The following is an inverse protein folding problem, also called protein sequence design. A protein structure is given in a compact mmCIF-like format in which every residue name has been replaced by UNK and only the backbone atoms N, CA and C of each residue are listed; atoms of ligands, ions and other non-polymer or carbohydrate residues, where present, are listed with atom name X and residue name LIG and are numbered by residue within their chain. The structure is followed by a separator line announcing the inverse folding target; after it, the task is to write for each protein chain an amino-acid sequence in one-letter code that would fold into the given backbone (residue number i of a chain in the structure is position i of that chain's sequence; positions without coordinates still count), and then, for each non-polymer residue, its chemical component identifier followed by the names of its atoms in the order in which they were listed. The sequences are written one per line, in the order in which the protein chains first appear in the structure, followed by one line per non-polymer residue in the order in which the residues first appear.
data_IF_088229097603
#
_entry.id   IF_088229097603
#
_cell.length_a   1.000
_cell.length_b   1.000
_cell.length_c   1.000
_cell.angle_alpha   90.00
_cell.angle_beta   90.00
_cell.angle_gamma   90.00
#
_symmetry.space_group_name_H-M   'P 1'
#
loop_
_entity.id
_entity.type
_entity.pdbx_description
1 polymer ?
#
# COMPACT_ATOMS: atom_id res chain seq x y z
N UNK A 1 2.61 -2.83 -4.44
CA UNK A 1 2.06 -1.54 -3.84
C UNK A 1 3.22 -1.55 -2.80
N UNK A 2 2.49 -0.50 -2.12
CA UNK A 2 3.76 -0.77 -0.74
C UNK A 2 3.03 -0.31 0.51
N UNK A 3 2.33 -1.61 1.40
CA UNK A 3 1.91 -1.47 2.77
C UNK A 3 2.60 -0.92 3.59
N UNK A 4 1.81 -0.22 4.61
CA UNK A 4 2.33 0.83 5.69
C UNK A 4 1.63 -0.34 7.34
N UNK A 5 1.78 0.26 8.04
CA UNK A 5 1.38 -0.22 9.37
C UNK A 5 1.13 -1.51 10.30
N UNK A 6 1.73 -2.72 8.89
CA UNK A 6 1.16 -4.02 9.46
C UNK A 6 2.55 -4.46 10.54
N UNK A 7 1.68 -4.70 11.55
CA UNK A 7 2.39 -5.44 12.77
C UNK A 7 3.58 -6.28 12.19
N UNK A 8 4.81 -6.42 13.34
CA UNK A 8 6.12 -7.28 13.39
C UNK A 8 5.91 -8.35 14.28
N UNK A 9 6.06 -9.43 14.19
CA UNK A 9 6.29 -10.41 15.59
C UNK A 9 7.43 -11.31 14.53
N UNK A 10 8.31 -11.37 15.57
CA UNK A 10 9.64 -12.37 14.96
C UNK A 10 9.42 -13.52 14.71
N UNK A 11 9.72 -14.28 13.01
CA UNK A 11 9.54 -15.41 12.82
C UNK A 11 8.30 -15.39 11.64
N UNK A 12 7.34 -14.33 11.27
CA UNK A 12 6.03 -14.31 10.88
C UNK A 12 6.63 -14.55 8.94
N UNK A 13 5.20 -15.16 8.64
CA UNK A 13 5.78 -15.50 7.52
C UNK A 13 4.72 -14.05 6.53
N UNK A 14 5.56 -13.34 6.13
CA UNK A 14 4.72 -11.92 5.53
C UNK A 14 3.90 -12.24 4.18
N UNK A 15 4.23 -13.67 3.56
CA UNK A 15 3.47 -14.39 2.61
C UNK A 15 2.05 -14.93 3.11
N UNK A 16 1.79 -15.40 3.96
CA UNK A 16 0.60 -15.82 4.81
C UNK A 16 -0.15 -13.99 5.44
N UNK A 17 0.60 -13.77 5.88
CA UNK A 17 0.21 -12.06 6.47
C UNK A 17 -0.46 -11.16 5.59
N UNK A 18 -0.07 -10.94 4.24
CA UNK A 18 -0.35 -10.49 2.86
C UNK A 18 -1.14 -10.79 2.42
N UNK A 19 -1.42 -12.32 2.10
CA UNK A 19 -2.46 -12.88 1.80
C UNK A 19 -3.91 -12.73 2.57
N UNK A 20 -3.98 -13.54 4.01
CA UNK A 20 -4.80 -12.86 4.81
C UNK A 20 -5.57 -11.31 4.52
N UNK A 21 -4.58 -10.17 4.64
CA UNK A 21 -4.88 -9.18 4.44
C UNK A 21 -5.66 -8.69 3.63
N UNK A 22 -5.10 -9.16 2.30
CA UNK A 22 -5.55 -9.16 1.01
C UNK A 22 -6.86 -9.54 0.56
N UNK A 23 -6.88 -10.75 0.88
CA UNK A 23 -8.15 -11.94 0.63
C UNK A 23 -9.26 -11.14 1.79
N UNK A 24 -9.09 -10.64 2.64
CA UNK A 24 -10.28 -10.15 3.80
C UNK A 24 -10.39 -8.91 2.78
N UNK A 25 -9.58 -7.96 2.66
CA UNK A 25 -10.19 -6.60 1.93
C UNK A 25 -10.91 -6.78 0.63
N UNK A 26 -10.31 -7.65 -0.08
CA UNK A 26 -11.22 -7.97 -1.87
C UNK A 26 -12.08 -9.16 -1.57
N UNK A 27 -12.15 -9.91 -0.70
CA UNK A 27 -13.33 -10.75 -0.66
C UNK A 27 -13.07 -11.95 -1.76
N UNK A 28 -11.67 -12.59 -1.74
CA UNK A 28 -10.73 -13.02 -2.70
C UNK A 28 -10.83 -14.14 -2.02
N UNK A 29 -10.32 -15.63 -2.40
CA UNK A 29 -9.81 -16.90 -1.77
C UNK A 29 -8.44 -16.68 -2.08
N UNK A 30 -7.67 -17.03 -0.43
CA UNK A 30 -6.56 -17.13 -0.37
C UNK A 30 -5.92 -17.42 -1.26
N UNK A 31 -6.09 -18.28 -1.76
CA UNK A 31 -5.50 -19.45 -3.15
C UNK A 31 -5.37 -18.59 -3.88
N UNK A 32 -6.44 -18.09 -4.39
CA UNK A 32 -5.59 -16.61 -5.51
C UNK A 32 -5.06 -15.75 -5.37
N UNK A 33 -5.24 -15.69 -4.40
CA UNK A 33 -4.67 -14.06 -4.01
C UNK A 33 -3.07 -14.37 -3.69
N UNK A 34 -2.81 -15.86 -3.36
CA UNK A 34 -1.14 -16.80 -3.30
C UNK A 34 -0.69 -16.54 -4.17
N UNK A 35 -1.40 -17.25 -5.20
CA UNK A 35 -0.71 -17.12 -6.92
C UNK A 35 -0.57 -16.11 -7.42
N UNK A 36 -1.47 -14.99 -7.51
CA UNK A 36 -1.35 -13.67 -7.78
C UNK A 36 -0.55 -12.70 -7.34
N UNK A 37 0.98 -13.27 -6.08
CA UNK A 37 1.70 -12.91 -5.59
C UNK A 37 2.83 -13.32 -6.00
N UNK A 38 3.99 -12.82 -6.25
CA UNK A 38 5.28 -12.90 -7.16
C UNK A 38 6.55 -12.72 -6.30
N UNK A 39 6.93 -11.82 -5.79
CA UNK A 39 7.73 -11.42 -4.48
C UNK A 39 7.16 -10.38 -3.31
N UNK A 40 7.67 -10.38 -2.25
CA UNK A 40 6.92 -9.70 -1.43
C UNK A 40 8.57 -9.77 -0.32
N UNK A 41 9.12 -8.33 0.01
CA UNK A 41 9.81 -7.82 0.94
C UNK A 41 10.19 -6.54 1.73
N UNK A 42 10.40 -6.76 2.68
CA UNK A 42 10.32 -5.53 4.12
C UNK A 42 11.56 -4.40 3.24
N UNK A 43 11.33 -3.19 3.34
CA UNK A 43 12.29 -2.47 2.63
C UNK A 43 12.76 -1.30 4.51
N UNK A 44 13.95 -2.10 5.10
CA UNK A 44 14.70 -1.08 5.88
C UNK A 44 15.01 -0.34 5.55
N UNK A 45 13.92 1.08 6.04
CA UNK A 45 14.51 1.86 6.59
C UNK A 45 14.86 3.20 7.53
N UNK A 46 16.16 3.44 7.97
CA UNK A 46 16.64 4.18 9.33
C UNK A 46 16.11 4.81 9.63
N UNK A 47 14.97 5.19 8.89
CA UNK A 47 13.83 6.50 9.43
C UNK A 47 12.84 5.41 10.41
N UNK A 48 12.08 4.71 9.71
CA UNK A 48 11.76 3.52 10.63
C UNK A 48 12.12 3.03 11.91
N UNK A 49 13.29 2.56 11.75
CA UNK A 49 14.32 2.02 12.75
C UNK A 49 14.13 3.37 14.19
N UNK A 50 14.94 4.01 13.27
CA UNK A 50 14.97 5.66 14.44
C UNK A 50 13.36 5.93 15.10
N UNK A 51 12.79 5.92 14.63
CA UNK A 51 11.26 6.32 15.20
C UNK A 51 10.24 5.36 15.41
N UNK A 52 11.01 4.26 15.60
CA UNK A 52 10.72 2.96 16.18
C UNK A 52 8.85 2.52 15.51
N UNK A 53 8.86 2.77 14.04
CA UNK A 53 8.02 2.75 13.13
C UNK A 53 7.79 0.82 12.72
N UNK A 54 6.83 0.70 12.23
CA UNK A 54 6.58 -0.65 11.82
C UNK A 54 7.43 -0.63 10.32
N UNK A 55 7.82 -1.51 9.95
CA UNK A 55 8.10 -1.72 8.80
C UNK A 55 7.74 -1.51 7.55
N UNK A 56 7.58 -1.26 6.26
CA UNK A 56 7.10 -0.93 5.35
C UNK A 56 7.30 -1.99 4.28
N UNK A 57 6.04 -3.05 3.96
CA UNK A 57 5.93 -3.88 3.35
C UNK A 57 6.08 -4.09 1.68
N UNK A 58 6.74 -4.43 0.79
CA UNK A 58 6.57 -4.29 -0.64
C UNK A 58 5.69 -5.58 -0.86
N UNK A 59 4.94 -5.27 -1.87
CA UNK A 59 4.70 -7.03 -2.90
C UNK A 59 4.40 -6.27 -4.14
N UNK A 60 5.06 -7.31 -5.09
CA UNK A 60 5.15 -7.57 -6.46
C UNK A 60 3.64 -8.62 -6.93
N UNK A 61 2.77 -7.89 -7.76
CA UNK A 61 2.10 -8.77 -8.22
C UNK A 61 2.38 -9.44 -9.30
N UNK A 62 2.07 -10.69 -9.54
CA UNK A 62 1.99 -10.99 -11.15
C UNK A 62 1.61 -10.47 -12.43
N UNK A 63 0.08 -9.98 -11.99
CA UNK A 63 -0.92 -9.22 -12.62
C UNK A 63 -1.17 -7.85 -12.41
N UNK A 64 -0.69 -6.99 -13.22
CA UNK A 64 -1.21 -5.15 -13.12
C UNK A 64 -2.59 -5.13 -13.32
N UNK A 65 -3.75 -5.77 -13.54
CA UNK A 65 -4.91 -5.50 -13.04
C UNK A 65 -5.29 -5.70 -11.58
N UNK A 66 -5.09 -7.13 -10.91
CA UNK A 66 -4.99 -7.07 -9.45
C UNK A 66 -4.44 -6.43 -8.06
N UNK A 67 -3.12 -5.59 -9.07
CA UNK A 67 -2.25 -4.52 -8.60
C UNK A 67 -3.21 -3.26 -8.81
N UNK A 68 -4.01 -2.82 -9.70
CA UNK A 68 -4.39 -1.60 -9.85
C UNK A 68 -6.16 -1.42 -8.91
N UNK A 69 -6.58 -2.60 -8.85
CA UNK A 69 -7.60 -3.35 -8.15
C UNK A 69 -7.88 -3.20 -7.03
N UNK A 70 -6.70 -3.57 -5.99
CA UNK A 70 -6.40 -3.80 -4.65
C UNK A 70 -6.14 -1.90 -4.22
N UNK A 71 -5.15 -0.92 -5.28
CA UNK A 71 -4.82 0.01 -5.07
C UNK A 71 -6.14 1.12 -5.72
N UNK A 72 -7.65 0.64 -5.91
CA UNK A 72 -8.54 1.18 -5.86
C UNK A 72 -9.25 0.93 -4.68
N UNK A 73 -9.59 -0.22 -4.29
CA UNK A 73 -10.38 -0.66 -3.21
C UNK A 73 -10.05 -0.20 -2.12
N UNK A 74 -8.59 -0.42 -1.86
CA UNK A 74 -7.94 0.60 -0.36
C UNK A 74 -7.77 1.49 -0.61
N UNK A 75 -8.18 2.33 -1.35
CA UNK A 75 -8.86 3.78 -1.08
C UNK A 75 -9.92 4.08 -0.67
N UNK A 76 -11.21 3.36 -1.62
CA UNK A 76 -12.35 3.15 -0.89
C UNK A 76 -13.23 3.02 0.65
N UNK A 77 -12.14 1.54 1.00
CA UNK A 77 -12.23 1.01 2.11
C UNK A 77 -10.72 0.70 2.70
N UNK A 78 -10.37 1.05 3.98
CA UNK A 78 -8.99 1.03 4.59
C UNK A 78 -8.65 -0.30 4.86
N UNK A 79 -7.59 -1.23 4.60
CA UNK A 79 -7.36 -2.59 4.87
C UNK A 79 -7.10 -2.85 6.46
N UNK A 80 -8.02 -3.14 7.00
CA UNK A 80 -7.61 -3.82 8.40
C UNK A 80 -6.97 -5.01 8.53
N UNK A 81 -5.72 -4.92 9.49
CA UNK A 81 -4.99 -6.31 10.26
C UNK A 81 -5.47 -5.88 11.71
N UNK A 82 -5.56 -7.04 12.44
CA UNK A 82 -5.25 -6.78 13.81
C UNK A 82 -5.65 -5.42 14.50
N UNK A 83 -6.97 -5.05 14.37
CA UNK A 83 -7.34 -4.10 14.56
C UNK A 83 -6.83 -2.64 13.89
N UNK A 84 -5.78 -2.64 13.41
CA UNK A 84 -5.30 -1.34 12.59
C UNK A 84 -5.14 -1.03 11.17
N UNK A 85 -5.06 -0.15 10.76
CA UNK A 85 -5.45 0.56 9.59
C UNK A 85 -4.21 0.50 8.24
N UNK A 86 -4.32 -0.58 7.36
CA UNK A 86 -3.20 -0.63 6.44
C UNK A 86 -3.01 0.19 5.35
N UNK A 87 -2.43 1.09 5.12
CA UNK A 87 -2.60 1.90 4.02
C UNK A 87 -1.91 1.34 3.04
N UNK A 88 -2.45 0.76 2.13
CA UNK A 88 -1.71 0.99 0.71
C UNK A 88 -1.58 1.99 -0.74
N UNK A 89 0.00 2.56 -0.83
CA UNK A 89 0.18 3.08 -1.31
C UNK A 89 1.22 2.91 -2.65
N UNK A 90 0.72 3.28 -3.93
CA UNK A 90 1.47 3.66 -5.10
C UNK A 90 2.86 3.51 -4.87
N UNK A 91 3.79 2.97 -5.45
CA UNK A 91 5.05 3.56 -5.36
C UNK A 91 5.31 4.50 -6.68
N UNK A 92 5.77 5.33 -6.24
CA UNK A 92 6.35 6.26 -7.50
C UNK A 92 7.61 6.57 -6.87
N UNK A 93 8.22 6.85 -8.35
CA UNK A 93 9.60 7.68 -8.09
C UNK A 93 9.82 8.65 -7.80
N UNK A 94 10.89 8.78 -6.80
CA UNK A 94 11.11 10.28 -6.12
C UNK A 94 11.25 11.21 -6.95
N UNK A 95 11.57 11.20 -7.81
CA UNK A 95 11.92 12.64 -8.50
C UNK A 95 10.47 13.08 -9.28
N UNK A 96 9.36 12.03 -9.55
CA UNK A 96 8.40 12.39 -9.85
C UNK A 96 7.88 13.16 -8.40
N UNK A 97 7.73 12.33 -7.08
CA UNK A 97 7.13 12.88 -6.15
C UNK A 97 7.84 14.37 -5.56
N UNK A 98 8.73 14.58 -5.94
CA UNK A 98 9.42 15.84 -5.70
C UNK A 98 8.99 16.79 -6.63
N UNK A 99 8.54 16.62 -7.87
CA UNK A 99 7.90 17.36 -9.05
C UNK A 99 6.43 17.92 -8.32
N UNK A 100 5.86 16.63 -7.83
CA UNK A 100 4.56 16.84 -7.61
C UNK A 100 4.03 17.60 -6.50
N UNK A 101 4.92 17.99 -5.65
CA UNK A 101 5.34 18.44 -4.22
C UNK A 101 5.27 20.04 -4.38
N UNK A 102 6.13 20.69 -5.51
CA UNK A 102 5.97 22.17 -6.02
C UNK A 102 4.36 22.40 -6.14
N UNK A 103 3.99 21.79 -6.81
CA UNK A 103 2.47 22.32 -7.40
C UNK A 103 1.14 21.58 -6.73
N UNK A 104 1.47 20.74 -5.34
CA UNK A 104 0.61 20.21 -4.00
C UNK A 104 -0.33 21.45 -3.64
N UNK A 105 -0.34 23.34 -4.03
CA UNK A 105 -1.09 23.56 -3.62
C UNK A 105 -2.04 24.16 -4.78
N UNK A 106 -1.44 24.06 -6.18
CA UNK A 106 -2.50 23.96 -7.25
C UNK A 106 -4.03 22.81 -6.91
N UNK A 107 -3.24 21.77 -6.48
CA UNK A 107 -4.24 20.83 -6.25
C UNK A 107 -5.11 21.01 -5.25
N UNK A 108 -4.83 22.04 -4.19
CA UNK A 108 -5.95 22.16 -3.15
C UNK A 108 -6.67 23.49 -3.61
N UNK A 109 -6.45 23.99 -4.43
CA UNK A 109 -7.09 24.96 -4.91
C UNK A 109 -8.05 24.27 -6.15
N UNK A 110 -7.37 23.45 -6.86
CA UNK A 110 -8.26 22.69 -8.03
C UNK A 110 -9.33 21.78 -6.75
N UNK A 111 -9.10 21.14 -6.14
CA UNK A 111 -10.32 20.43 -5.23
C UNK A 111 -11.27 21.67 -4.58
N UNK A 112 -10.64 22.91 -4.02
CA UNK A 112 -12.15 24.11 -3.17
C UNK A 112 -12.63 24.22 -4.19
N UNK A 113 -12.50 23.96 -5.82
CA UNK A 113 -13.49 24.50 -7.18
C UNK A 113 -13.68 23.36 -7.62
N UNK A 114 -13.75 22.59 -6.79
CA UNK A 114 -14.84 21.25 -7.38
C UNK A 114 -14.22 20.15 -8.57
N UNK A 115 -13.30 20.69 -9.24
CA UNK A 115 -12.62 20.03 -9.98
C UNK A 115 -12.13 18.74 -9.59
N UNK A 116 -12.17 17.91 -10.06
CA UNK A 116 -11.79 16.22 -9.85
C UNK A 116 -10.85 16.47 -10.60
N UNK A 117 -9.64 16.81 -9.66
CA UNK A 117 -8.22 16.56 -10.30
C UNK A 117 -7.66 15.39 -8.89
N UNK A 118 -6.64 14.16 -10.28
CA UNK A 118 -5.67 13.29 -9.74
C UNK A 118 -4.55 13.50 -10.97
N UNK A 119 -3.71 13.31 -9.42
CA UNK A 119 -2.11 12.71 -10.17
C UNK A 119 -1.82 11.55 -10.76
#
# INVERSE_FOLDING_TARGET
PRFQNIEEEKGENFKKIMTEILAGGLEISKEKMMDGMDEIFQVYTGYAMRNKLPREVYVRFTKKTMRTEILQKARDDPLKYKGKEVKALKQIPRKVRDLRREYQYLTKILIKKEVNYRW
#
